data_IF_269054557204
#
_entry.id   IF_269054557204
#
_cell.length_a   1.000
_cell.length_b   1.000
_cell.length_c   1.000
_cell.angle_alpha   90.00
_cell.angle_beta   90.00
_cell.angle_gamma   90.00
#
_symmetry.space_group_name_H-M   'P 1'
#
loop_
_entity.id
_entity.type
_entity.pdbx_description
1 polymer ?
#
# COMPACT_ATOMS: atom_id res chain seq x y z
N UNK A 1 16.01 -12.07 2.90
CA UNK A 1 14.80 -10.65 2.63
C UNK A 1 14.89 -10.50 1.20
N UNK A 2 13.21 -10.95 0.25
CA UNK A 2 13.08 -11.05 -0.99
C UNK A 2 12.86 -9.48 -1.31
N UNK A 3 14.23 -9.06 -1.79
CA UNK A 3 14.89 -7.97 -2.76
C UNK A 3 14.03 -8.00 -3.81
N UNK A 4 13.65 -7.02 -4.88
CA UNK A 4 13.39 -7.26 -6.24
C UNK A 4 12.42 -8.54 -6.44
N UNK A 5 11.29 -8.63 -5.73
CA UNK A 5 10.24 -9.69 -5.73
C UNK A 5 8.86 -8.82 -5.59
N UNK A 6 8.03 -9.67 -6.31
CA UNK A 6 6.15 -9.57 -5.77
C UNK A 6 6.46 -10.67 -4.75
N UNK A 7 5.99 -9.82 -3.56
CA UNK A 7 5.65 -10.89 -2.23
C UNK A 7 4.07 -10.67 -1.80
N UNK A 8 3.35 -10.33 -2.06
CA UNK A 8 1.93 -10.25 -1.54
C UNK A 8 1.06 -9.66 -3.09
N UNK A 9 -0.37 -9.83 -3.22
CA UNK A 9 -1.13 -9.75 -3.39
C UNK A 9 -2.50 -8.42 -2.53
N UNK A 10 -3.23 -8.04 -2.99
CA UNK A 10 -4.64 -7.21 -2.51
C UNK A 10 -5.53 -6.41 -3.21
N UNK A 11 -6.87 -5.89 -3.31
CA UNK A 11 -7.84 -5.76 -3.43
C UNK A 11 -7.41 -3.60 -3.07
N UNK A 12 -7.36 -3.00 -3.93
CA UNK A 12 -7.27 -1.97 -4.32
C UNK A 12 -8.88 -1.50 -3.72
N UNK A 13 -9.29 -1.03 -2.76
CA UNK A 13 -10.41 -0.83 -2.66
C UNK A 13 -11.19 0.55 -2.48
N UNK A 14 -10.43 1.54 -2.09
CA UNK A 14 -10.77 2.87 -2.60
C UNK A 14 -9.48 3.90 -2.68
N UNK A 15 -9.48 5.17 -2.53
CA UNK A 15 -8.17 6.05 -2.67
C UNK A 15 -9.18 7.11 -1.81
N UNK A 16 -8.67 7.26 -0.75
CA UNK A 16 -9.59 8.29 0.13
C UNK A 16 -8.10 10.05 0.30
N UNK A 17 -8.38 10.91 0.42
CA UNK A 17 -8.24 12.28 0.69
C UNK A 17 -7.73 12.01 1.95
N UNK A 18 -6.58 12.57 2.24
CA UNK A 18 -5.84 12.47 3.70
C UNK A 18 -6.48 14.03 4.09
N UNK A 19 -7.40 13.91 5.57
CA UNK A 19 -7.86 15.29 5.76
C UNK A 19 -6.80 15.11 7.14
N UNK A 20 -6.76 16.23 8.02
CA UNK A 20 -6.13 16.25 9.01
C UNK A 20 -7.06 15.48 10.36
N UNK A 21 -8.45 15.67 10.06
CA UNK A 21 -8.95 14.62 10.93
C UNK A 21 -9.12 13.01 10.58
N UNK A 22 -8.49 12.36 9.01
CA UNK A 22 -8.27 11.07 8.82
C UNK A 22 -7.30 10.64 9.17
N UNK A 23 -6.09 11.58 9.07
CA UNK A 23 -4.63 11.39 9.46
C UNK A 23 -4.99 10.98 11.23
N UNK A 24 -5.37 11.86 11.73
CA UNK A 24 -5.28 11.74 13.41
C UNK A 24 -6.61 10.57 13.77
N UNK A 25 -7.27 9.83 13.02
CA UNK A 25 -8.24 9.01 13.32
C UNK A 25 -7.06 7.73 12.88
N UNK A 26 -6.48 7.59 11.98
CA UNK A 26 -5.44 6.70 11.59
C UNK A 26 -4.19 6.04 12.59
N UNK A 27 -3.91 7.02 12.39
CA UNK A 27 -3.00 7.42 13.88
C UNK A 27 -3.11 6.75 15.90
N UNK A 28 -4.39 6.97 15.68
CA UNK A 28 -5.22 6.21 17.05
C UNK A 28 -5.65 4.73 16.73
N UNK A 29 -6.30 4.25 15.73
CA UNK A 29 -6.90 3.15 15.21
C UNK A 29 -6.09 2.25 14.53
N UNK A 30 -5.25 2.62 14.13
CA UNK A 30 -4.17 2.16 13.78
C UNK A 30 -2.20 2.51 13.70
N UNK A 31 -1.74 2.09 14.42
CA UNK A 31 -0.18 3.14 14.32
C UNK A 31 0.25 2.65 13.72
N UNK A 32 0.26 1.26 13.34
CA UNK A 32 1.12 0.73 12.97
C UNK A 32 1.05 1.44 11.67
N UNK A 33 -0.29 1.25 10.76
CA UNK A 33 -0.03 1.73 9.25
C UNK A 33 -0.12 3.64 9.31
N UNK A 34 -0.05 4.04 10.65
CA UNK A 34 -0.17 5.52 10.34
C UNK A 34 2.19 5.75 10.51
N UNK A 35 2.03 4.98 10.79
CA UNK A 35 3.97 4.96 11.29
C UNK A 35 4.38 4.40 9.80
N UNK A 36 4.30 3.42 9.22
CA UNK A 36 4.61 2.83 7.70
C UNK A 36 4.01 3.79 6.83
N UNK A 37 3.27 5.04 6.52
CA UNK A 37 2.94 5.89 5.94
C UNK A 37 2.93 7.29 5.64
N UNK A 38 2.66 7.51 4.28
CA UNK A 38 2.78 9.44 4.39
C UNK A 38 1.55 9.67 5.03
N UNK A 39 1.16 10.22 6.11
CA UNK A 39 -0.11 10.93 6.34
C UNK A 39 -0.21 12.38 5.98
N UNK A 40 0.17 12.98 5.46
CA UNK A 40 0.75 14.33 5.36
C UNK A 40 -0.54 14.98 4.65
N UNK A 41 -1.58 15.81 5.28
CA UNK A 41 -2.88 16.22 4.42
C UNK A 41 -2.64 16.97 3.06
N UNK A 42 -3.65 16.60 2.40
CA UNK A 42 -3.80 16.87 0.95
C UNK A 42 -3.23 15.72 0.25
N UNK A 43 -2.59 14.84 0.52
CA UNK A 43 -2.09 13.28 -0.05
C UNK A 43 -3.16 12.42 0.16
N UNK A 44 -3.12 11.39 -1.14
CA UNK A 44 -4.20 10.44 -0.93
C UNK A 44 -3.41 9.04 -0.23
N UNK A 45 -4.39 8.35 0.76
CA UNK A 45 -4.37 7.27 0.86
C UNK A 45 -4.96 6.27 0.27
N UNK A 46 -3.97 5.02 -0.19
CA UNK A 46 -5.38 3.47 -0.66
C UNK A 46 -5.69 3.08 0.59
N UNK A 47 -6.88 2.58 0.53
CA UNK A 47 -7.37 1.47 0.87
C UNK A 47 -7.02 0.28 0.64
N UNK A 48 -6.08 -0.97 1.33
CA UNK A 48 -6.07 -2.38 0.69
C UNK A 48 -7.02 -3.67 1.47
N UNK A 49 -7.46 -4.13 0.96
CA UNK A 49 -7.85 -5.01 1.72
C UNK A 49 -7.92 -6.23 1.08
N UNK A 50 -7.68 -7.47 1.92
CA UNK A 50 -7.65 -8.84 1.40
C UNK A 50 -5.82 -9.24 1.29
N UNK A 51 -5.03 -8.59 1.95
CA UNK A 51 -3.47 -8.71 1.86
C UNK A 51 -2.90 -10.03 1.86
N UNK A 52 -2.89 -10.70 1.07
CA UNK A 52 -1.97 -12.05 1.65
C UNK A 52 -0.99 -12.13 0.78
N UNK A 53 -0.09 -12.96 1.16
CA UNK A 53 1.52 -13.08 0.65
C UNK A 53 0.84 -14.03 -0.29
N UNK A 54 2.19 -14.32 -1.28
CA UNK A 54 2.33 -15.14 -2.57
C UNK A 54 3.78 -15.67 -2.77
N UNK A 55 4.10 -17.08 -2.90
CA UNK A 55 5.43 -16.87 -3.31
C UNK A 55 6.26 -16.07 -3.73
N UNK A 56 7.33 -15.27 -3.63
CA UNK A 56 7.78 -14.39 -4.17
C UNK A 56 8.35 -14.88 -5.73
N UNK A 57 7.76 -13.76 -6.54
CA UNK A 57 7.87 -13.70 -7.81
C UNK A 57 8.93 -13.11 -8.19
N UNK A 58 10.32 -12.97 -8.53
CA UNK A 58 11.38 -12.36 -9.03
C UNK A 58 11.11 -11.62 -9.77
N UNK A 59 11.22 -10.08 -9.86
CA UNK A 59 10.99 -9.19 -11.73
C UNK A 59 11.44 -7.69 -10.63
N UNK A 60 11.90 -7.10 -11.62
CA UNK A 60 12.31 -5.93 -10.95
C UNK A 60 11.54 -5.07 -11.38
N UNK A 61 11.37 -3.80 -10.34
CA UNK A 61 10.25 -3.14 -9.79
C UNK A 61 10.30 -1.86 -11.28
N UNK A 62 9.39 -1.58 -11.61
CA UNK A 62 8.75 -0.66 -12.71
C UNK A 62 8.10 0.94 -11.57
N UNK A 63 8.36 2.28 -12.55
CA UNK A 63 8.02 3.43 -11.77
C UNK A 63 6.64 3.37 -12.42
N UNK A 64 5.47 3.91 -11.24
CA UNK A 64 4.09 3.88 -11.22
C UNK A 64 3.48 2.55 -11.08
N UNK A 65 1.56 2.30 -11.33
CA UNK A 65 1.40 1.45 -11.23
C UNK A 65 1.72 0.99 -12.64
N UNK A 66 1.89 -0.79 -12.57
CA UNK A 66 2.32 -1.44 -13.74
C UNK A 66 1.53 -2.49 -13.75
N UNK A 67 1.00 -3.30 -15.29
CA UNK A 67 0.60 -4.76 -14.96
C UNK A 67 1.76 -5.88 -15.01
N UNK A 68 1.59 -6.48 -14.15
CA UNK A 68 2.63 -7.89 -14.15
C UNK A 68 2.14 -8.61 -15.26
N UNK A 69 2.73 -8.94 -16.59
CA UNK A 69 2.51 -9.89 -17.23
C UNK A 69 3.68 -10.83 -16.77
N UNK A 70 2.83 -12.11 -16.99
CA UNK A 70 3.48 -13.68 -16.65
C UNK A 70 4.06 -13.66 -18.58
N UNK A 71 5.18 -13.30 -18.69
CA UNK A 71 5.58 -14.02 -20.12
C UNK A 71 5.94 -15.84 -20.09
#
# INVERSE_FOLDING_TARGET
MHYGSIFAKCTLSDCVLITEEFAQKIKESDPNCFLCGNFTPGRYAWMLTDVEPVEPIITKGKLGIWYYNKD
#
